data_IF_994199109973
#
_entry.id   IF_994199109973
#
_cell.length_a   1.000
_cell.length_b   1.000
_cell.length_c   1.000
_cell.angle_alpha   90.00
_cell.angle_beta   90.00
_cell.angle_gamma   90.00
#
_symmetry.space_group_name_H-M   'P 1'
#
loop_
_entity.id
_entity.type
_entity.pdbx_description
1 polymer ?
#
# COMPACT_ATOMS: atom_id res chain seq x y z
N UNK A 1 7.42 21.91 -16.59
CA UNK A 1 6.25 20.57 -16.33
C UNK A 1 8.31 19.92 -16.10
N UNK A 2 7.35 18.77 -14.96
CA UNK A 2 8.64 18.31 -14.23
C UNK A 2 8.83 16.67 -15.56
N UNK A 3 9.73 16.32 -16.26
CA UNK A 3 10.22 15.57 -17.13
C UNK A 3 10.06 14.03 -16.00
N UNK A 4 9.60 13.14 -16.46
CA UNK A 4 9.48 11.88 -15.92
C UNK A 4 10.10 11.08 -16.60
N UNK A 5 11.12 10.47 -16.74
CA UNK A 5 10.65 8.70 -17.19
C UNK A 5 10.17 7.62 -17.47
N UNK A 6 9.88 7.23 -18.17
CA UNK A 6 8.92 5.42 -17.89
C UNK A 6 9.88 4.43 -18.24
N UNK A 7 10.44 4.42 -17.62
CA UNK A 7 11.63 3.03 -17.75
C UNK A 7 10.47 1.47 -17.56
N UNK A 8 9.60 1.80 -16.96
CA UNK A 8 9.07 0.48 -16.82
C UNK A 8 7.77 0.34 -18.81
N UNK A 9 7.17 1.82 -19.22
CA UNK A 9 6.37 1.45 -19.88
C UNK A 9 7.55 0.97 -21.24
N UNK A 10 8.50 1.91 -21.27
CA UNK A 10 9.40 1.97 -22.38
C UNK A 10 9.92 0.31 -22.47
N UNK A 11 10.66 -0.54 -21.55
CA UNK A 11 11.24 -1.64 -21.33
C UNK A 11 10.17 -3.09 -21.63
N UNK A 12 8.34 -2.83 -21.00
CA UNK A 12 7.57 -3.41 -21.53
C UNK A 12 5.88 -2.91 -21.95
N UNK A 13 6.34 -2.53 -22.88
CA UNK A 13 4.88 -1.57 -24.00
C UNK A 13 3.97 -2.55 -23.70
N UNK A 14 3.96 -3.85 -23.73
CA UNK A 14 2.75 -4.81 -23.85
C UNK A 14 2.25 -4.78 -22.70
N UNK A 15 2.69 -4.57 -21.65
CA UNK A 15 2.04 -4.68 -20.18
C UNK A 15 1.44 -3.45 -19.28
N UNK A 16 1.60 -2.19 -20.57
CA UNK A 16 0.89 -0.55 -20.08
C UNK A 16 -0.07 -0.74 -21.09
N UNK A 17 -0.74 0.56 -20.64
CA UNK A 17 -1.86 1.51 -22.05
C UNK A 17 -1.23 2.78 -21.32
N UNK A 18 -1.36 3.52 -22.53
CA UNK A 18 -1.42 4.83 -22.00
C UNK A 18 -2.82 5.19 -21.86
N UNK A 19 -3.05 6.25 -20.76
CA UNK A 19 -4.26 6.73 -20.05
C UNK A 19 -4.05 8.38 -19.68
N UNK A 20 -5.27 8.66 -19.08
CA UNK A 20 -4.90 9.74 -18.79
C UNK A 20 -6.12 10.37 -17.13
N UNK A 21 -5.74 11.09 -16.48
CA UNK A 21 -6.16 11.40 -14.97
C UNK A 21 -8.08 11.67 -16.04
N UNK A 22 -8.91 11.83 -14.77
CA UNK A 22 -9.89 12.28 -16.07
C UNK A 22 -10.20 13.70 -15.37
N UNK A 23 -11.39 14.62 -15.90
CA UNK A 23 -11.40 15.56 -16.10
C UNK A 23 -12.04 16.06 -14.81
N UNK A 24 -11.60 16.62 -14.10
CA UNK A 24 -11.97 16.41 -12.88
C UNK A 24 -12.80 18.58 -12.77
N UNK A 25 -13.70 18.76 -12.02
CA UNK A 25 -14.70 20.26 -12.35
C UNK A 25 -14.11 21.05 -11.51
N UNK A 26 -12.75 20.42 -10.40
CA UNK A 26 -12.57 21.67 -9.28
C UNK A 26 -11.80 20.54 -8.16
N UNK A 27 -10.44 20.34 -8.91
CA UNK A 27 -9.40 19.69 -8.22
C UNK A 27 -8.88 20.93 -7.17
N UNK A 28 -8.48 20.29 -5.61
CA UNK A 28 -7.94 20.77 -5.04
C UNK A 28 -6.85 20.20 -4.33
N UNK A 29 -5.96 20.55 -3.77
CA UNK A 29 -4.70 20.05 -2.78
C UNK A 29 -5.75 19.78 -1.22
N UNK A 30 -6.08 18.56 -0.51
CA UNK A 30 -6.22 18.66 0.62
C UNK A 30 -4.87 18.39 2.13
N UNK A 31 -3.94 17.60 1.22
CA UNK A 31 -2.59 17.48 2.35
C UNK A 31 -1.77 17.47 0.44
N UNK A 32 -0.45 18.51 1.08
CA UNK A 32 0.72 17.88 0.44
C UNK A 32 2.05 17.40 1.55
N UNK A 33 2.90 16.47 1.00
CA UNK A 33 3.99 16.03 1.94
C UNK A 33 5.09 16.53 1.06
N UNK A 34 5.21 17.67 2.12
CA UNK A 34 6.37 18.94 1.72
C UNK A 34 7.75 18.22 1.90
N UNK A 35 7.99 17.39 2.95
CA UNK A 35 8.86 17.02 3.35
C UNK A 35 9.20 16.20 2.11
N UNK A 36 8.25 14.97 1.88
CA UNK A 36 8.59 13.93 0.50
C UNK A 36 8.90 15.25 -1.00
N UNK A 37 7.76 15.83 -0.89
CA UNK A 37 8.18 16.93 -1.78
C UNK A 37 9.79 17.51 -1.92
N UNK A 38 10.14 17.67 -1.32
CA UNK A 38 11.96 18.32 -1.05
C UNK A 38 12.58 17.43 -1.24
N UNK A 39 13.13 16.16 -0.75
CA UNK A 39 13.60 15.19 -0.74
C UNK A 39 13.89 14.06 -2.10
N UNK A 40 12.42 14.55 -3.03
CA UNK A 40 12.34 14.10 -4.27
C UNK A 40 12.74 15.05 -5.69
N UNK A 41 13.22 16.71 -4.88
CA UNK A 41 13.69 17.66 -5.74
C UNK A 41 11.84 18.20 -6.41
N UNK A 42 10.90 18.21 -5.99
CA UNK A 42 9.57 18.87 -6.40
C UNK A 42 9.63 20.45 -5.64
N UNK A 43 9.22 21.08 -6.65
CA UNK A 43 9.18 22.27 -5.85
C UNK A 43 7.42 22.54 -5.64
N UNK A 44 7.60 23.02 -4.10
CA UNK A 44 6.26 22.63 -3.41
C UNK A 44 5.31 23.84 -3.76
N UNK A 45 5.53 25.34 -4.40
CA UNK A 45 4.96 25.77 -4.60
C UNK A 45 4.29 25.64 -6.29
N UNK A 46 5.02 25.03 -7.09
CA UNK A 46 4.75 24.97 -8.46
C UNK A 46 3.66 23.39 -8.32
N UNK A 47 3.69 22.59 -7.42
CA UNK A 47 2.90 21.62 -6.85
C UNK A 47 1.56 22.28 -6.49
N UNK A 48 1.49 23.60 -5.66
CA UNK A 48 0.01 24.12 -5.56
C UNK A 48 -0.38 25.18 -6.89
N UNK A 49 0.19 25.03 -7.92
CA UNK A 49 -0.27 25.82 -8.78
C UNK A 49 -1.52 25.17 -9.37
N UNK A 50 -1.63 25.82 -10.76
CA UNK A 50 -2.79 24.98 -11.65
C UNK A 50 -2.47 23.79 -12.51
N UNK A 51 -0.99 24.33 -12.88
CA UNK A 51 -0.11 23.36 -13.62
C UNK A 51 0.44 21.89 -12.96
N UNK A 52 0.59 22.15 -11.34
CA UNK A 52 0.92 21.15 -10.56
C UNK A 52 -0.41 20.67 -10.32
N UNK A 53 -1.40 20.81 -9.90
CA UNK A 53 -2.61 20.54 -9.57
C UNK A 53 -3.18 19.39 -11.45
N UNK A 54 -2.61 19.94 -12.32
CA UNK A 54 -3.24 18.90 -13.25
C UNK A 54 -2.20 17.96 -13.31
N UNK A 55 -0.75 18.23 -13.16
CA UNK A 55 -0.23 16.85 -13.01
C UNK A 55 -0.23 16.00 -12.05
N UNK A 56 -0.78 16.44 -10.40
CA UNK A 56 -1.29 15.63 -9.66
C UNK A 56 -2.57 15.20 -9.85
N UNK A 57 -2.93 15.37 -11.06
CA UNK A 57 -4.65 14.73 -11.08
C UNK A 57 -4.50 13.51 -12.53
N UNK A 58 -3.43 13.65 -13.06
CA UNK A 58 -2.98 12.71 -14.32
C UNK A 58 -3.21 13.51 -15.24
N UNK A 59 -3.77 14.94 -15.74
CA UNK A 59 -4.39 15.49 -17.13
C UNK A 59 -3.20 15.50 -18.10
N UNK A 60 -1.90 15.52 -17.46
CA UNK A 60 -0.85 15.52 -19.00
C UNK A 60 -0.49 13.58 -18.99
N UNK A 61 -1.36 12.83 -19.06
CA UNK A 61 -1.27 11.17 -19.27
C UNK A 61 -0.07 10.37 -18.52
N UNK A 62 0.02 9.56 -18.80
CA UNK A 62 0.22 8.19 -18.09
C UNK A 62 0.66 7.02 -18.26
N UNK A 63 0.44 6.26 -17.38
CA UNK A 63 0.06 4.60 -18.14
C UNK A 63 -0.42 4.13 -17.18
N UNK A 64 -1.59 3.29 -17.35
CA UNK A 64 -2.03 1.85 -16.59
C UNK A 64 -1.37 0.93 -16.94
N UNK A 65 -0.51 0.19 -15.61
CA UNK A 65 -0.05 -0.79 -16.20
C UNK A 65 -1.18 -2.39 -16.01
N UNK A 66 -0.90 -3.22 -16.60
CA UNK A 66 -1.27 -4.58 -16.40
C UNK A 66 -0.65 -5.47 -15.60
N UNK A 67 -1.48 -6.36 -15.00
CA UNK A 67 -1.13 -7.21 -13.80
C UNK A 67 -2.17 -8.60 -13.99
N UNK A 68 -1.56 -9.49 -13.20
CA UNK A 68 -2.62 -10.56 -12.97
C UNK A 68 -2.87 -10.48 -11.15
N UNK A 69 -3.08 -11.80 -10.73
CA UNK A 69 -3.26 -11.86 -9.34
C UNK A 69 -4.43 -12.90 -8.80
N UNK A 70 -3.82 -13.78 -7.57
CA UNK A 70 -4.74 -14.42 -6.92
C UNK A 70 -5.06 -13.68 -5.92
N UNK A 71 -6.63 -13.27 -6.53
CA UNK A 71 -7.79 -12.64 -5.50
C UNK A 71 -8.70 -13.61 -4.65
N UNK A 72 -8.00 -13.72 -3.38
CA UNK A 72 -8.83 -14.87 -2.25
C UNK A 72 -8.35 -16.35 -2.59
N UNK A 73 -7.38 -16.19 -3.04
CA UNK A 73 -6.94 -17.69 -3.48
C UNK A 73 -7.41 -17.67 -5.29
N UNK A 74 -7.98 -17.29 -5.82
CA UNK A 74 -8.26 -17.46 -7.21
C UNK A 74 -7.61 -16.70 -7.79
N UNK A 75 -7.32 -17.44 -9.42
CA UNK A 75 -6.49 -16.78 -10.05
C UNK A 75 -7.21 -15.84 -10.93
N UNK A 76 -7.10 -14.39 -11.35
CA UNK A 76 -7.27 -13.90 -12.41
C UNK A 76 -6.40 -13.14 -12.93
N UNK A 77 -6.53 -13.55 -14.65
CA UNK A 77 -5.49 -13.92 -15.48
C UNK A 77 -5.16 -12.05 -15.77
N UNK A 78 -5.72 -11.00 -15.90
CA UNK A 78 -5.82 -9.73 -15.82
C UNK A 78 -6.95 -8.87 -15.32
N UNK A 79 -6.26 -8.05 -14.39
CA UNK A 79 -6.24 -7.23 -13.39
C UNK A 79 -5.82 -5.79 -14.09
N UNK A 80 -5.17 -5.32 -13.71
CA UNK A 80 -4.39 -4.06 -13.98
C UNK A 80 -5.01 -2.89 -13.49
N UNK A 81 -4.13 -1.73 -13.68
CA UNK A 81 -4.56 -0.29 -12.56
C UNK A 81 -5.69 0.48 -13.29
N UNK A 82 -7.08 -0.61 -13.05
CA UNK A 82 -8.31 0.13 -13.30
C UNK A 82 -9.14 1.30 -12.83
N UNK A 83 -7.81 2.44 -11.67
CA UNK A 83 -8.01 3.56 -11.46
C UNK A 83 -7.20 3.96 -10.92
N UNK A 84 -5.59 4.00 -11.50
CA UNK A 84 -4.42 4.24 -10.92
C UNK A 84 -3.42 4.50 -12.16
N UNK A 85 -2.75 5.30 -12.45
CA UNK A 85 -2.05 5.95 -13.40
C UNK A 85 -0.58 6.00 -13.03
N UNK A 86 0.17 5.18 -13.63
CA UNK A 86 1.31 5.62 -13.50
C UNK A 86 2.22 6.70 -14.38
N UNK A 87 2.46 7.68 -13.84
CA UNK A 87 3.27 9.01 -13.97
C UNK A 87 4.17 8.89 -14.69
N UNK A 88 4.83 8.02 -14.21
CA UNK A 88 6.77 7.83 -14.37
C UNK A 88 7.32 7.23 -13.37
N UNK A 89 8.71 7.58 -13.77
CA UNK A 89 9.67 7.60 -12.60
C UNK A 89 10.81 8.69 -12.29
N UNK A 90 11.35 8.93 -11.41
CA UNK A 90 12.32 9.72 -11.32
C UNK A 90 13.81 9.13 -10.55
N UNK A 91 14.71 9.36 -11.00
CA UNK A 91 15.97 9.12 -10.39
C UNK A 91 16.61 9.47 -9.09
N UNK A 92 16.94 8.50 -8.73
CA UNK A 92 17.43 9.22 -7.25
C UNK A 92 18.78 8.43 -6.81
N UNK A 93 19.70 8.75 -6.33
CA UNK A 93 20.96 8.00 -5.72
C UNK A 93 21.43 6.79 -5.62
N UNK A 94 20.23 5.90 -5.29
CA UNK A 94 20.08 4.78 -4.71
C UNK A 94 18.97 3.72 -5.74
N UNK A 95 18.85 4.14 -7.34
CA UNK A 95 17.70 3.39 -8.36
C UNK A 95 17.05 4.53 -8.40
N UNK A 96 15.69 4.66 -8.27
CA UNK A 96 14.25 5.37 -9.04
C UNK A 96 13.56 5.03 -8.16
N UNK A 97 12.74 5.76 -8.65
CA UNK A 97 11.30 6.03 -7.48
C UNK A 97 10.34 6.34 -8.40
N UNK A 98 9.28 5.59 -8.62
CA UNK A 98 8.03 5.61 -9.23
C UNK A 98 6.77 6.80 -8.72
N UNK A 99 5.74 7.13 -9.51
CA UNK A 99 5.27 8.03 -8.80
C UNK A 99 3.28 7.38 -9.44
N UNK A 100 2.74 7.29 -8.75
CA UNK A 100 1.37 6.80 -9.28
C UNK A 100 -0.08 7.55 -8.57
N UNK A 101 -0.44 7.58 -9.53
CA UNK A 101 -1.96 8.24 -8.68
C UNK A 101 -3.16 7.32 -8.73
N UNK A 102 -3.40 7.11 -7.65
CA UNK A 102 -4.98 6.19 -7.11
C UNK A 102 -6.49 6.85 -7.43
N UNK A 103 -7.44 6.43 -7.72
CA UNK A 103 -8.53 7.49 -8.15
C UNK A 103 -8.42 8.31 -9.29
N UNK A 104 -7.53 8.22 -9.96
CA UNK A 104 -7.45 9.28 -11.10
C UNK A 104 -8.65 8.96 -12.38
N UNK A 105 -9.53 8.10 -12.16
CA UNK A 105 -10.43 8.32 -13.14
C UNK A 105 -10.16 6.68 -14.07
N UNK A 106 -11.21 6.46 -15.20
CA UNK A 106 -11.04 5.01 -15.50
C UNK A 106 -9.70 4.88 -16.30
N UNK A 107 -9.44 3.60 -16.31
CA UNK A 107 -8.39 3.45 -17.51
C UNK A 107 -8.71 2.22 -18.60
N UNK A 108 -7.94 1.78 -19.50
CA UNK A 108 -8.36 0.42 -19.93
C UNK A 108 -8.60 -0.87 -19.32
N UNK A 109 -8.04 -0.88 -18.12
CA UNK A 109 -8.06 -2.19 -17.41
C UNK A 109 -9.22 -1.89 -16.30
N UNK A 110 -10.03 -0.86 -15.92
CA UNK A 110 -10.81 -0.73 -15.59
C UNK A 110 -12.06 -1.75 -15.77
N UNK A 111 -13.06 -2.39 -14.36
CA UNK A 111 -13.79 -3.39 -14.70
C UNK A 111 -14.88 -2.86 -15.67
N UNK A 112 -15.95 -3.53 -15.99
CA UNK A 112 -16.78 -2.92 -16.89
C UNK A 112 -18.22 -2.31 -15.92
N UNK A 113 -18.38 -1.47 -15.79
CA UNK A 113 -19.33 -0.61 -14.80
C UNK A 113 -18.61 -0.08 -13.87
N UNK A 114 -17.26 0.15 -13.28
CA UNK A 114 -16.51 0.63 -12.72
C UNK A 114 -16.20 2.18 -13.19
N UNK A 115 -16.64 3.20 -12.35
CA UNK A 115 -16.27 4.26 -12.40
C UNK A 115 -14.94 5.01 -12.66
N UNK A 116 -13.69 3.84 -12.47
CA UNK A 116 -12.81 4.52 -11.63
C UNK A 116 -12.12 5.82 -11.22
N UNK A 117 -13.22 5.64 -10.32
CA UNK A 117 -12.74 6.94 -9.06
C UNK A 117 -12.38 6.75 -7.91
N UNK A 118 -11.68 7.68 -7.03
CA UNK A 118 -11.63 7.26 -5.43
C UNK A 118 -12.43 8.07 -4.85
N UNK A 119 -12.86 7.63 -3.67
CA UNK A 119 -13.39 8.15 -3.30
C UNK A 119 -12.50 9.06 -1.78
N UNK A 120 -13.04 10.16 -1.23
CA UNK A 120 -12.05 10.79 -0.52
C UNK A 120 -11.22 10.49 0.86
N UNK A 121 -12.34 9.44 1.84
CA UNK A 121 -12.05 8.98 2.77
C UNK A 121 -11.01 7.94 2.95
N UNK A 122 -11.05 7.06 1.67
CA UNK A 122 -9.96 6.20 1.04
C UNK A 122 -9.07 6.50 0.95
N UNK A 123 -8.54 7.76 0.27
CA UNK A 123 -7.19 8.28 -0.34
C UNK A 123 -6.47 8.88 1.14
N UNK A 124 -7.37 9.46 1.96
CA UNK A 124 -6.99 10.19 3.23
C UNK A 124 -6.47 8.96 4.63
N UNK A 125 -7.50 7.83 4.03
CA UNK A 125 -6.78 6.62 4.89
C UNK A 125 -5.34 6.29 4.79
N UNK A 126 -5.46 6.12 3.16
CA UNK A 126 -4.37 5.61 2.72
C UNK A 126 -3.19 6.70 2.96
N UNK A 127 -3.07 7.87 2.58
CA UNK A 127 -2.25 8.93 3.09
C UNK A 127 -1.62 8.62 4.39
N UNK A 128 -2.28 8.55 4.93
CA UNK A 128 -2.33 8.69 6.83
C UNK A 128 -2.12 7.29 7.37
N UNK A 129 -2.15 6.12 6.83
CA UNK A 129 -1.59 4.95 7.19
C UNK A 129 0.34 5.00 6.63
N UNK A 130 0.33 5.50 5.21
CA UNK A 130 1.79 5.07 4.75
C UNK A 130 1.96 5.87 5.40
N UNK A 131 2.13 7.13 6.03
CA UNK A 131 2.94 8.01 6.21
C UNK A 131 3.32 7.78 7.75
N UNK A 132 2.28 7.08 8.25
CA UNK A 132 2.74 6.26 9.89
C UNK A 132 3.49 5.43 9.74
N UNK A 133 3.29 4.38 8.94
CA UNK A 133 4.33 3.15 8.62
C UNK A 133 5.57 3.38 8.02
N UNK A 134 5.71 5.04 7.53
CA UNK A 134 7.09 5.27 7.38
C UNK A 134 7.68 6.15 8.94
N UNK A 135 7.48 6.84 9.54
CA UNK A 135 7.42 7.26 10.78
C UNK A 135 8.20 6.35 11.88
N UNK A 136 7.31 5.12 11.61
CA UNK A 136 7.55 4.02 12.21
C UNK A 136 8.91 3.06 11.90
N UNK A 137 9.23 3.27 10.79
CA UNK A 137 10.45 2.59 9.93
C UNK A 137 9.70 1.58 9.06
N UNK A 138 8.52 1.01 9.03
CA UNK A 138 8.40 0.08 8.41
C UNK A 138 8.01 0.31 6.70
N UNK A 139 8.31 -0.54 5.78
CA UNK A 139 8.84 -0.48 4.22
C UNK A 139 7.31 -0.47 3.58
N UNK A 140 7.10 0.97 3.09
CA UNK A 140 5.60 1.79 3.24
C UNK A 140 6.29 2.38 1.15
N UNK A 141 4.78 2.48 0.48
CA UNK A 141 4.67 3.19 -0.45
C UNK A 141 4.45 4.84 0.12
N UNK A 142 4.94 5.59 -0.07
CA UNK A 142 4.64 6.72 0.62
C UNK A 142 3.54 7.91 -0.55
N UNK A 143 2.90 8.29 0.44
CA UNK A 143 1.86 9.27 -0.12
C UNK A 143 2.66 11.15 -0.12
N UNK A 144 2.61 11.55 -1.43
CA UNK A 144 2.80 12.69 -1.88
C UNK A 144 2.13 13.49 -1.63
N UNK A 145 0.41 13.45 -1.96
CA UNK A 145 -0.30 14.40 -2.05
C UNK A 145 -1.81 13.67 -1.80
N UNK A 146 -2.46 14.30 -1.14
CA UNK A 146 -4.62 14.31 -1.18
C UNK A 146 -4.93 14.87 -1.95
N UNK A 147 -5.84 14.70 -3.03
CA UNK A 147 -6.75 15.83 -3.59
C UNK A 147 -8.21 15.48 -3.75
N UNK A 148 -8.83 16.31 -3.35
CA UNK A 148 -10.32 16.74 -3.63
C UNK A 148 -10.96 16.70 -5.43
N UNK A 149 -11.97 15.80 -6.15
CA UNK A 149 -11.93 16.42 -7.84
C UNK A 149 -13.19 17.31 -7.95
N UNK A 150 -13.48 17.89 -6.62
CA UNK A 150 -14.98 18.88 -6.81
C UNK A 150 -16.17 17.47 -7.70
N UNK A 151 -16.06 16.31 -7.64
CA UNK A 151 -17.11 15.43 -7.56
C UNK A 151 -17.52 14.53 -6.93
N UNK A 152 -18.73 14.66 -6.94
CA UNK A 152 -19.44 13.59 -5.70
C UNK A 152 -19.36 12.22 -6.60
N UNK A 153 -18.87 10.86 -5.81
CA UNK A 153 -18.99 9.48 -5.74
C UNK A 153 -20.02 8.88 -5.29
N UNK A 154 -20.53 8.14 -5.82
CA UNK A 154 -21.78 6.99 -5.42
C UNK A 154 -20.71 6.18 -4.83
N UNK A 155 -21.12 5.54 -3.71
CA UNK A 155 -20.41 4.57 -2.73
C UNK A 155 -21.95 3.47 -2.15
N UNK A 156 -21.23 2.41 -1.76
CA UNK A 156 -22.61 1.61 -0.78
C UNK A 156 -23.24 2.40 0.08
N UNK A 157 -22.26 3.36 0.99
CA UNK A 157 -22.47 4.39 2.20
C UNK A 157 -23.12 6.01 1.83
N UNK A 158 -23.60 6.01 0.32
CA UNK A 158 -23.99 6.98 -0.19
C UNK A 158 -23.34 8.06 -1.02
N UNK A 159 -23.30 9.17 -1.30
CA UNK A 159 -22.22 9.93 -2.00
C UNK A 159 -21.55 10.65 -0.89
N UNK A 160 -20.29 11.00 -1.41
CA UNK A 160 -19.10 10.90 -1.23
C UNK A 160 -18.10 11.92 -1.68
N UNK A 161 -17.58 13.12 -1.29
CA UNK A 161 -16.66 13.73 -2.11
C UNK A 161 -15.67 12.86 -3.10
N UNK A 162 -14.90 12.85 -4.40
CA UNK A 162 -14.29 12.48 -5.01
C UNK A 162 -12.71 12.67 -4.40
N UNK A 163 -11.73 12.03 -4.44
CA UNK A 163 -10.59 12.00 -4.29
C UNK A 163 -9.73 11.54 -5.07
N UNK A 164 -8.15 11.83 -4.90
CA UNK A 164 -7.16 10.93 -5.54
C UNK A 164 -5.87 11.27 -4.38
N UNK A 165 -5.08 9.77 -4.43
CA UNK A 165 -3.75 9.98 -3.80
C UNK A 165 -2.85 9.85 -4.54
N UNK A 166 -1.86 10.38 -4.57
CA UNK A 166 -0.49 10.43 -5.31
C UNK A 166 0.21 9.23 -4.28
N UNK A 167 0.73 8.50 -4.83
CA UNK A 167 1.83 7.22 -4.31
C UNK A 167 3.21 7.48 -4.59
N UNK A 168 4.13 7.71 -4.33
CA UNK A 168 5.43 6.97 -4.09
C UNK A 168 5.86 5.69 -3.77
N UNK A 169 6.47 5.19 -4.41
CA UNK A 169 7.23 3.65 -3.94
C UNK A 169 8.35 3.63 -5.05
N UNK A 170 9.54 2.89 -4.40
CA UNK A 170 10.26 2.36 -5.16
C UNK A 170 9.89 1.42 -6.41
N UNK A 171 9.00 1.01 -6.77
CA UNK A 171 8.65 -0.29 -7.72
C UNK A 171 7.02 -0.03 -7.40
N UNK A 172 5.81 -0.14 -8.11
CA UNK A 172 4.80 -0.39 -8.06
C UNK A 172 4.94 -2.07 -8.62
N UNK A 173 5.54 -2.78 -9.37
CA UNK A 173 5.85 -4.07 -9.68
C UNK A 173 5.67 -4.82 -8.32
N UNK A 174 4.49 -6.07 -8.51
CA UNK A 174 3.89 -6.87 -7.57
C UNK A 174 4.16 -8.07 -8.20
N UNK A 175 3.78 -9.04 -7.43
CA UNK A 175 4.01 -10.68 -7.76
C UNK A 175 3.06 -10.81 -9.00
N UNK A 176 2.01 -10.28 -8.76
CA UNK A 176 1.35 -10.31 -9.99
C UNK A 176 1.32 -9.60 -11.59
N UNK A 177 2.14 -8.39 -11.79
CA UNK A 177 2.92 -8.71 -12.29
C UNK A 177 3.68 -9.29 -13.40
N UNK A 178 4.42 -10.23 -12.09
CA UNK A 178 5.30 -11.15 -12.64
C UNK A 178 4.27 -12.27 -13.56
N UNK A 179 3.50 -12.58 -12.82
CA UNK A 179 2.60 -13.82 -12.90
C UNK A 179 1.80 -13.40 -14.45
N UNK A 180 1.27 -11.92 -14.68
CA UNK A 180 0.91 -11.55 -16.04
C UNK A 180 1.78 -11.96 -17.23
N UNK A 181 3.48 -11.53 -16.82
CA UNK A 181 4.49 -11.85 -17.81
C UNK A 181 4.52 -13.19 -18.05
N UNK A 182 5.03 -14.16 -17.54
CA UNK A 182 4.94 -15.17 -16.94
C UNK A 182 3.72 -16.28 -18.13
N UNK A 183 2.37 -15.36 -17.72
CA UNK A 183 0.93 -15.75 -19.18
C UNK A 183 1.78 -15.26 -20.80
N UNK A 184 2.65 -14.63 -20.52
CA UNK A 184 2.65 -14.00 -22.22
C UNK A 184 3.75 -14.60 -22.74
N UNK A 185 5.14 -14.86 -22.51
CA UNK A 185 6.44 -15.35 -22.60
C UNK A 185 7.64 -15.49 -21.60
N UNK A 186 7.93 -16.09 -21.47
CA UNK A 186 9.54 -16.28 -21.08
C UNK A 186 10.51 -14.95 -20.94
N UNK A 187 10.66 -14.22 -22.21
CA UNK A 187 10.90 -13.11 -22.69
C UNK A 187 10.47 -11.80 -21.85
N UNK A 188 9.17 -11.66 -21.23
CA UNK A 188 8.51 -10.76 -20.83
C UNK A 188 8.98 -11.04 -19.23
N UNK A 189 9.17 -12.30 -18.67
CA UNK A 189 9.81 -12.60 -17.48
C UNK A 189 11.07 -11.55 -17.10
N UNK A 190 11.93 -12.07 -18.08
CA UNK A 190 13.31 -12.00 -18.14
C UNK A 190 13.23 -10.32 -18.40
N UNK A 191 12.79 -9.82 -19.18
CA UNK A 191 12.36 -8.02 -18.89
C UNK A 191 12.14 -6.88 -17.99
N UNK A 192 11.09 -8.11 -17.40
CA UNK A 192 10.66 -7.61 -15.96
C UNK A 192 11.60 -7.77 -14.95
N UNK A 193 12.49 -8.76 -14.81
CA UNK A 193 13.30 -9.26 -14.01
C UNK A 193 14.33 -8.07 -14.03
N UNK A 194 14.87 -7.64 -15.12
CA UNK A 194 15.60 -7.05 -15.22
C UNK A 194 15.19 -5.38 -14.84
N UNK A 195 14.13 -4.74 -15.09
CA UNK A 195 13.45 -3.37 -14.90
C UNK A 195 13.26 -2.96 -13.43
N UNK A 196 13.15 -4.89 -12.61
CA UNK A 196 12.95 -4.75 -10.92
C UNK A 196 14.23 -4.65 -10.61
N UNK A 197 15.15 -4.20 -11.74
CA UNK A 197 17.16 -4.46 -10.51
C UNK A 197 17.18 -5.55 -10.38
N UNK A 198 17.04 -7.30 -10.85
CA UNK A 198 17.39 -8.46 -10.54
C UNK A 198 18.55 -8.74 -11.33
N UNK A 199 19.43 -9.01 -11.44
CA UNK A 199 20.26 -10.37 -12.30
C UNK A 199 19.26 -11.67 -12.89
N UNK A 200 18.65 -12.31 -11.82
CA UNK A 200 18.39 -13.82 -11.92
C UNK A 200 17.27 -13.92 -11.10
N UNK A 201 16.04 -14.85 -11.54
CA UNK A 201 14.73 -15.31 -11.53
C UNK A 201 15.27 -15.48 -9.83
N UNK A 202 16.38 -16.51 -9.56
CA UNK A 202 16.66 -16.92 -8.05
C UNK A 202 17.10 -15.59 -7.16
N UNK A 203 17.58 -14.86 -7.84
CA UNK A 203 18.03 -13.63 -6.81
C UNK A 203 16.70 -12.70 -6.46
N UNK A 204 15.51 -12.48 -7.76
CA UNK A 204 14.49 -12.03 -7.56
C UNK A 204 13.63 -12.45 -6.28
N UNK A 205 13.29 -13.97 -6.26
CA UNK A 205 12.63 -14.67 -5.64
C UNK A 205 13.28 -14.70 -3.83
N UNK A 206 14.15 -14.84 -3.73
CA UNK A 206 15.01 -14.80 -2.49
C UNK A 206 15.06 -13.74 -1.70
N UNK A 207 15.60 -12.32 -2.90
CA UNK A 207 15.12 -10.68 -2.36
C UNK A 207 13.89 -10.23 -1.74
N UNK A 208 12.98 -11.19 -2.77
CA UNK A 208 11.52 -10.23 -2.36
C UNK A 208 11.36 -11.26 -0.94
N UNK A 209 11.82 -12.67 -0.96
CA UNK A 209 11.05 -13.52 0.14
C UNK A 209 11.57 -12.98 1.12
N UNK A 210 12.65 -12.28 1.58
CA UNK A 210 13.36 -11.79 2.68
C UNK A 210 12.66 -10.50 3.12
N UNK A 211 12.27 -9.71 2.00
CA UNK A 211 11.80 -8.18 2.23
C UNK A 211 10.46 -9.06 2.65
N UNK A 212 10.31 -9.71 2.29
CA UNK A 212 8.38 -9.53 2.54
C UNK A 212 7.92 -10.01 4.11
N UNK A 213 8.85 -11.77 4.36
CA UNK A 213 8.76 -12.36 5.68
C UNK A 213 9.36 -10.95 6.81
N UNK A 214 10.33 -10.08 6.39
CA UNK A 214 10.79 -9.03 7.54
C UNK A 214 9.42 -8.38 7.68
N UNK A 215 8.89 -7.73 6.36
CA UNK A 215 7.88 -6.64 6.39
C UNK A 215 6.89 -7.41 7.24
N UNK A 216 5.94 -8.77 6.76
CA UNK A 216 4.81 -9.11 7.65
C UNK A 216 5.27 -8.87 9.44
N UNK A 217 6.44 -9.73 9.62
CA UNK A 217 6.93 -9.63 11.02
C UNK A 217 6.52 -8.50 11.87
N UNK A 218 7.06 -7.04 10.80
CA UNK A 218 6.89 -5.72 11.56
C UNK A 218 5.29 -5.29 11.62
N UNK A 219 4.91 -5.99 10.47
CA UNK A 219 3.14 -5.49 11.00
C UNK A 219 2.28 -6.31 11.88
N UNK A 220 2.91 -7.93 12.34
CA UNK A 220 2.51 -8.31 13.50
C UNK A 220 2.92 -7.64 14.60
N UNK A 221 3.78 -7.14 14.57
CA UNK A 221 4.51 -6.63 15.89
C UNK A 221 3.89 -5.36 16.32
N UNK A 222 3.39 -4.55 15.35
CA UNK A 222 2.51 -3.52 15.41
C UNK A 222 1.43 -3.83 15.36
N UNK A 223 0.67 -4.69 15.65
CA UNK A 223 -0.99 -4.78 15.26
C UNK A 223 -1.56 -4.83 13.82
N UNK A 224 -0.66 -4.49 13.01
CA UNK A 224 -1.15 -4.16 11.84
C UNK A 224 -1.56 -5.31 10.90
N UNK A 225 -3.23 -5.25 10.60
CA UNK A 225 -4.19 -6.07 9.23
C UNK A 225 -3.75 -5.61 8.29
N UNK A 226 -3.02 -6.06 7.26
CA UNK A 226 -3.44 -5.44 5.96
C UNK A 226 -4.93 -5.55 5.07
N UNK A 227 -5.47 -6.99 5.47
CA UNK A 227 -6.86 -7.40 5.02
C UNK A 227 -7.07 -7.88 3.52
N UNK A 228 -6.37 -7.51 2.71
CA UNK A 228 -6.20 -8.17 1.87
C UNK A 228 -4.58 -8.17 0.99
N UNK A 229 -4.14 -9.24 1.34
CA UNK A 229 -3.07 -10.18 0.99
C UNK A 229 -3.06 -11.03 -0.06
N UNK A 230 -3.89 -10.57 -1.90
CA UNK A 230 -3.78 -11.05 -2.71
C UNK A 230 -1.94 -10.77 -3.67
N UNK A 231 -2.13 -11.54 -4.89
CA UNK A 231 -0.65 -11.43 -4.86
C UNK A 231 -0.56 -9.98 -5.97
N UNK A 232 -1.68 -9.51 -6.27
CA UNK A 232 -1.92 -8.32 -6.70
C UNK A 232 -1.56 -7.05 -5.85
N UNK A 233 -1.52 -7.02 -4.29
CA UNK A 233 -1.05 -6.06 -3.31
C UNK A 233 -0.03 -6.77 -2.94
N UNK A 234 0.63 -7.32 -3.20
CA UNK A 234 3.00 -7.60 -2.99
C UNK A 234 3.45 -7.25 -3.59
N UNK A 235 3.91 -6.21 -3.13
CA UNK A 235 5.21 -5.49 -4.37
C UNK A 235 6.72 -6.16 -3.76
N UNK A 236 7.26 -6.03 -4.90
CA UNK A 236 8.41 -6.20 -5.47
C UNK A 236 10.00 -5.97 -4.64
N UNK A 237 9.31 -4.52 -4.45
CA UNK A 237 9.80 -3.33 -3.47
C UNK A 237 10.16 -3.80 -1.88
N UNK A 238 9.24 -5.08 -1.57
CA UNK A 238 8.67 -4.76 -0.14
C UNK A 238 8.07 -4.19 0.78
N UNK A 239 7.59 -3.33 -0.31
CA UNK A 239 6.55 -2.30 0.67
C UNK A 239 5.51 -2.36 0.78
N UNK A 240 4.77 -1.92 1.67
CA UNK A 240 3.20 -2.18 1.94
C UNK A 240 2.60 -1.21 1.16
N UNK A 241 1.35 -1.76 0.48
CA UNK A 241 0.83 -0.92 -0.53
C UNK A 241 -0.46 -1.58 -0.65
N UNK A 242 -1.61 -0.52 -1.07
CA UNK A 242 -3.14 -0.58 -0.96
C UNK A 242 -3.76 -0.78 0.37
N UNK A 243 -3.80 0.23 0.92
CA UNK A 243 -4.13 0.77 2.33
C UNK A 243 -5.58 0.73 2.37
N UNK A 244 -6.34 -0.12 1.42
CA UNK A 244 -8.06 0.12 1.61
C UNK A 244 -8.55 -0.57 2.80
N UNK A 245 -8.31 -1.48 3.29
CA UNK A 245 -9.53 -2.43 4.39
C UNK A 245 -8.36 -2.69 5.76
N UNK A 246 -7.24 -2.30 5.50
CA UNK A 246 -6.10 -2.26 6.42
C UNK A 246 -6.88 -1.36 7.89
N UNK A 247 -6.40 -2.42 9.05
CA UNK A 247 -6.42 -1.52 10.45
C UNK A 247 -5.12 -2.12 11.37
N UNK A 248 -5.78 -1.86 12.14
CA UNK A 248 -4.58 -2.54 13.84
C UNK A 248 -5.61 -2.83 14.85
N UNK A 249 -4.76 -3.88 15.36
CA UNK A 249 -5.53 -4.74 16.14
C UNK A 249 -4.69 -4.69 17.66
N UNK A 250 -5.87 -3.94 18.92
CA UNK A 250 -5.18 -3.78 20.39
C UNK A 250 -4.71 -4.95 20.81
N UNK A 251 -5.32 -5.94 20.67
CA UNK A 251 -5.07 -7.31 20.96
C UNK A 251 -4.39 -8.68 20.34
N UNK A 252 -3.19 -9.44 20.38
CA UNK A 252 -2.92 -10.14 19.73
C UNK A 252 -3.90 -11.38 19.77
N UNK A 253 -4.70 -11.05 19.08
CA UNK A 253 -5.75 -12.47 18.40
C UNK A 253 -5.63 -12.78 17.22
N UNK A 254 -4.89 -14.33 16.69
CA UNK A 254 -4.96 -14.61 15.60
C UNK A 254 -6.19 -14.51 14.59
N UNK A 255 -7.42 -14.91 15.15
CA UNK A 255 -8.58 -14.98 14.10
C UNK A 255 -9.33 -13.69 13.80
N UNK A 256 -8.35 -12.29 14.49
CA UNK A 256 -8.86 -10.68 13.97
C UNK A 256 -9.24 -10.65 12.60
N UNK A 257 -10.05 -10.53 12.12
CA UNK A 257 -10.86 -9.96 10.73
C UNK A 257 -11.50 -8.46 10.73
N UNK A 258 -10.65 -7.64 9.80
CA UNK A 258 -11.29 -6.53 9.95
C UNK A 258 -12.19 -5.79 8.91
N UNK A 259 -11.58 -6.65 7.56
CA UNK A 259 -11.85 -6.50 6.22
C UNK A 259 -13.47 -6.95 5.96
N UNK A 260 -14.12 -6.27 5.57
CA UNK A 260 -16.04 -6.54 5.26
C UNK A 260 -16.00 -7.72 4.14
N UNK A 261 -14.96 -7.61 3.39
CA UNK A 261 -14.99 -8.95 1.82
C UNK A 261 -14.23 -9.57 2.51
N UNK A 262 -13.40 -9.90 3.54
CA UNK A 262 -12.93 -11.27 4.25
C UNK A 262 -13.70 -12.33 4.84
N UNK A 263 -14.91 -12.76 4.30
CA UNK A 263 -15.89 -13.66 5.14
C UNK A 263 -15.50 -14.71 5.70
N UNK A 264 -14.37 -15.05 5.12
CA UNK A 264 -13.74 -16.49 5.53
C UNK A 264 -12.66 -16.52 6.78
N UNK A 265 -11.91 -15.25 6.96
CA UNK A 265 -10.91 -14.78 7.73
C UNK A 265 -9.39 -15.42 6.99
N UNK A 266 -9.35 -15.24 5.62
CA UNK A 266 -8.31 -16.00 4.78
C UNK A 266 -7.15 -14.68 5.01
N UNK A 267 -7.17 -13.42 5.34
CA UNK A 267 -6.60 -12.71 5.73
C UNK A 267 -6.41 -12.08 7.33
N UNK A 268 -7.03 -12.94 8.13
CA UNK A 268 -6.63 -12.40 9.82
C UNK A 268 -5.75 -12.56 10.24
N UNK A 269 -5.37 -11.55 10.92
CA UNK A 269 -4.37 -11.03 11.65
C UNK A 269 -2.98 -12.21 12.32
N UNK A 270 -3.42 -13.61 12.41
CA UNK A 270 -2.61 -14.89 12.29
C UNK A 270 -2.27 -15.56 11.24
N UNK A 271 -3.15 -15.18 10.34
CA UNK A 271 -2.64 -15.67 8.86
C UNK A 271 -1.59 -14.93 8.39
N UNK A 272 -1.43 -14.03 8.38
CA UNK A 272 -0.60 -12.55 7.20
C UNK A 272 0.68 -13.67 6.74
N UNK A 273 1.71 -14.48 7.83
CA UNK A 273 2.68 -15.30 7.62
C UNK A 273 2.53 -16.15 6.70
N UNK A 274 1.72 -16.83 6.75
CA UNK A 274 1.34 -18.32 6.11
C UNK A 274 0.98 -17.74 4.46
N UNK A 275 -0.27 -16.78 4.73
CA UNK A 275 -0.51 -15.96 3.08
C UNK A 275 0.41 -15.34 2.40
N UNK A 276 1.54 -14.38 3.33
CA UNK A 276 2.45 -14.06 2.58
C UNK A 276 3.52 -15.70 2.32
N UNK A 277 3.92 -16.49 3.00
CA UNK A 277 4.36 -17.63 2.24
C UNK A 277 3.97 -18.49 1.01
N UNK A 278 2.78 -18.27 1.44
CA UNK A 278 1.77 -18.73 -0.20
C UNK A 278 1.74 -17.82 -1.61
N UNK A 279 1.98 -16.95 -1.21
CA UNK A 279 2.38 -15.97 -2.17
C UNK A 279 3.62 -15.64 -2.70
N UNK A 280 4.65 -15.80 -2.43
CA UNK A 280 6.00 -16.17 -2.62
C UNK A 280 6.21 -17.65 -3.10
N UNK A 281 5.34 -18.73 -2.87
CA UNK A 281 5.31 -19.74 -3.62
C UNK A 281 4.51 -19.51 -5.40
N UNK A 282 3.40 -18.32 -5.56
CA UNK A 282 2.97 -18.11 -6.68
C UNK A 282 3.61 -17.55 -7.53
N UNK A 283 5.00 -16.06 -6.82
CA UNK A 283 6.05 -15.88 -7.47
C UNK A 283 6.85 -16.62 -8.15
N UNK A 284 7.11 -17.78 -7.10
CA UNK A 284 8.10 -18.85 -7.47
C UNK A 284 7.66 -19.80 -9.20
N UNK A 285 6.25 -19.87 -8.54
CA UNK A 285 5.63 -20.65 -10.21
C UNK A 285 5.96 -19.85 -11.26
N UNK A 286 5.46 -18.46 -11.36
CA UNK A 286 5.47 -17.38 -12.04
C UNK A 286 7.01 -16.84 -12.51
N UNK A 287 7.81 -18.00 -11.87
CA UNK A 287 9.56 -17.43 -12.86
C UNK A 287 10.08 -18.71 -13.33
N UNK A 288 8.92 -20.04 -13.13
CA UNK A 288 9.57 -21.24 -13.94
C UNK A 288 10.01 -21.24 -15.35
N UNK A 289 8.97 -20.31 -16.26
CA UNK A 289 9.51 -20.29 -17.52
C UNK A 289 11.06 -19.43 -18.05
N UNK A 290 11.59 -19.21 -16.71
CA UNK A 290 13.10 -18.70 -17.06
C UNK A 290 13.92 -19.17 -15.65
N UNK A 291 13.50 -20.08 -15.54
CA UNK A 291 14.25 -20.91 -14.16
C UNK A 291 14.18 -22.85 -14.34
N UNK A 292 14.11 -23.05 -13.39
CA UNK A 292 13.60 -24.71 -13.52
C UNK A 292 12.66 -24.75 -11.56
N UNK A 293 12.68 -25.92 -11.53
CA UNK A 293 11.77 -26.26 -10.81
C UNK A 293 12.30 -26.55 -9.02
N UNK A 294 13.73 -27.32 -9.35
CA UNK A 294 14.50 -27.64 -8.85
C UNK A 294 15.29 -26.44 -8.07
N UNK A 295 15.89 -25.30 -8.61
CA UNK A 295 16.23 -24.06 -8.52
C UNK A 295 15.33 -23.07 -7.57
N UNK A 296 14.10 -23.31 -7.93
CA UNK A 296 12.95 -22.44 -7.28
C UNK A 296 12.99 -22.95 -5.75
N UNK A 297 12.76 -24.15 -5.78
CA UNK A 297 12.86 -25.35 -4.28
C UNK A 297 13.87 -24.66 -3.79
N UNK A 298 14.39 -24.81 -3.82
CA UNK A 298 16.23 -24.54 -3.40
C UNK A 298 16.41 -22.82 -2.55
N UNK A 299 15.83 -22.06 -3.13
CA UNK A 299 15.20 -20.45 -2.88
C UNK A 299 14.29 -21.05 -1.42
N UNK A 300 12.74 -21.51 -2.05
CA UNK A 300 11.76 -21.84 -0.77
C UNK A 300 12.36 -22.56 0.48
N UNK A 301 13.30 -23.38 0.24
CA UNK A 301 13.57 -23.78 1.38
C UNK A 301 14.22 -23.01 2.76
N UNK A 302 14.79 -21.54 2.31
CA UNK A 302 14.80 -20.49 3.21
C UNK A 302 14.13 -20.01 3.87
N UNK A 303 12.65 -20.10 3.34
CA UNK A 303 11.47 -19.28 3.68
C UNK A 303 10.92 -19.22 5.60
N UNK A 304 11.13 -21.08 5.86
CA UNK A 304 11.29 -21.08 7.11
C UNK A 304 12.26 -20.36 7.70
N UNK A 305 13.32 -20.51 7.99
CA UNK A 305 15.07 -19.91 8.18
C UNK A 305 14.68 -18.66 8.15
N UNK A 306 14.34 -17.85 7.29
CA UNK A 306 14.14 -16.38 7.04
C UNK A 306 12.85 -16.05 7.74
N UNK A 307 11.65 -16.59 8.06
CA UNK A 307 10.75 -16.21 8.61
C UNK A 307 11.26 -16.24 10.12
N UNK A 308 11.73 -16.97 10.62
CA UNK A 308 12.00 -17.52 12.15
C UNK A 308 12.98 -16.42 12.19
N UNK A 309 14.03 -15.56 11.70
CA UNK A 309 14.93 -14.73 11.87
C UNK A 309 14.33 -13.71 11.65
N UNK A 310 13.50 -13.51 10.95
CA UNK A 310 12.49 -12.09 10.84
C UNK A 310 11.60 -11.88 11.97
N UNK A 311 11.18 -12.56 12.54
CA UNK A 311 9.81 -12.80 13.98
C UNK A 311 10.90 -12.42 14.80
N UNK A 312 11.73 -13.35 15.01
CA UNK A 312 12.99 -13.31 16.32
C UNK A 312 13.51 -11.73 16.60
N UNK A 313 14.05 -10.91 15.22
CA UNK A 313 14.47 -9.50 15.49
C UNK A 313 13.36 -8.51 15.54
N UNK A 314 12.48 -8.77 14.82
CA UNK A 314 10.87 -7.97 15.31
C UNK A 314 10.10 -8.32 16.34
N UNK A 315 10.00 -9.67 17.02
CA UNK A 315 8.94 -9.72 18.25
C UNK A 315 10.01 -10.84 19.24
N UNK A 316 10.85 -9.94 20.28
CA UNK A 316 11.60 -10.42 20.83
C UNK A 316 11.02 -11.51 22.43
N UNK A 317 9.76 -10.83 22.35
CA UNK A 317 9.32 -11.73 23.47
C UNK A 317 7.57 -11.79 23.13
N UNK A 318 7.26 -12.44 22.08
CA UNK A 318 6.31 -13.27 21.89
C UNK A 318 4.99 -13.68 22.79
N UNK A 319 5.24 -14.26 23.71
CA UNK A 319 4.10 -14.55 24.78
C UNK A 319 3.99 -13.73 25.60
N UNK A 320 4.87 -12.65 25.84
CA UNK A 320 4.49 -11.23 26.66
C UNK A 320 3.59 -10.37 25.78
N UNK A 321 4.12 -9.87 23.99
CA UNK A 321 3.09 -9.28 23.76
C UNK A 321 1.77 -10.30 23.31
N UNK A 322 1.58 -11.54 23.33
CA UNK A 322 0.68 -12.64 23.04
C UNK A 322 -0.31 -12.27 24.08
N UNK A 323 0.25 -11.76 25.20
CA UNK A 323 -0.45 -11.34 26.78
C UNK A 323 -1.15 -10.32 26.87
N UNK A 324 -0.18 -9.08 26.30
CA UNK A 324 -0.73 -7.83 26.12
C UNK A 324 -2.00 -7.38 25.97
N UNK A 325 -2.61 -6.58 27.22
CA UNK A 325 -4.33 -5.92 26.71
C UNK A 325 -3.98 -5.17 25.45
N UNK A 326 -3.04 -4.35 25.47
CA UNK A 326 -2.94 -3.61 23.94
C UNK A 326 -1.66 -3.45 23.69
N UNK A 327 -1.14 -4.14 22.19
CA UNK A 327 0.04 -3.91 21.80
C UNK A 327 0.47 -2.88 21.66
N UNK A 328 0.15 -1.79 21.27
CA UNK A 328 1.15 -0.39 21.23
C UNK A 328 1.19 0.21 22.74
N UNK A 329 0.64 -0.03 23.84
CA UNK A 329 0.81 0.22 24.79
C UNK A 329 2.02 -0.88 25.37
N UNK A 330 1.79 -2.21 24.94
CA UNK A 330 3.16 -2.95 25.35
C UNK A 330 4.38 -2.58 24.86
N UNK A 331 4.15 -2.27 23.54
CA UNK A 331 5.68 -2.08 22.58
C UNK A 331 5.95 -0.62 23.21
N UNK A 332 5.67 0.79 23.67
CA UNK A 332 6.08 1.55 23.93
C UNK A 332 6.88 1.60 25.52
N UNK A 333 6.19 0.89 26.55
CA UNK A 333 6.53 0.58 27.62
C UNK A 333 7.81 -0.06 27.76
N UNK A 334 7.67 -0.97 26.61
CA UNK A 334 8.91 -2.40 26.62
C UNK A 334 10.45 -2.48 26.25
N UNK A 335 9.92 -1.42 24.54
CA UNK A 335 10.57 -1.94 23.57
C UNK A 335 10.65 -0.06 22.55
N UNK A 336 10.09 1.08 23.51
CA UNK A 336 10.60 1.84 22.95
C UNK A 336 9.96 2.25 21.67
N UNK A 337 8.34 1.67 21.27
CA UNK A 337 7.65 1.50 20.24
C UNK A 337 6.43 3.02 20.34
N UNK A 338 5.57 3.22 18.81
CA UNK A 338 4.95 4.20 18.92
C UNK A 338 4.26 4.58 19.92
N UNK A 339 4.26 5.87 20.58
CA UNK A 339 3.04 6.11 21.51
C UNK A 339 1.67 6.22 20.96
N UNK A 340 1.72 6.72 19.63
CA UNK A 340 0.30 6.99 19.07
C UNK A 340 0.04 5.99 17.58
N UNK A 341 -0.41 5.55 17.63
CA UNK A 341 -0.85 4.60 15.80
C UNK A 341 -2.48 5.64 15.43
N UNK A 342 -2.68 5.21 14.28
CA UNK A 342 -3.65 5.24 13.69
C UNK A 342 -4.83 4.74 14.29
N UNK A 343 -5.64 4.64 15.22
CA UNK A 343 -6.57 3.43 15.97
C UNK A 343 -7.13 3.80 14.97
N UNK A 344 -8.19 2.76 14.74
CA UNK A 344 -9.36 2.20 13.81
C UNK A 344 -10.76 3.24 13.87
N UNK A 345 -11.00 3.53 15.07
CA UNK A 345 -12.53 4.23 15.31
C UNK A 345 -11.64 5.94 14.90
N UNK A 346 -10.74 6.59 15.30
CA UNK A 346 -10.20 7.73 15.67
C UNK A 346 -10.13 8.27 14.18
N UNK A 347 -9.17 7.37 13.59
CA UNK A 347 -8.91 7.63 12.02
C UNK A 347 -10.56 7.30 11.46
N UNK A 348 -11.28 6.48 11.79
CA UNK A 348 -12.73 6.70 11.17
C UNK A 348 -13.39 7.75 11.09
N UNK A 349 -13.54 8.13 12.30
CA UNK A 349 -14.01 9.83 12.85
C UNK A 349 -13.46 10.63 12.04
N UNK A 350 -12.13 10.62 12.12
CA UNK A 350 -11.70 11.76 11.52
C UNK A 350 -11.99 12.04 9.76
N UNK A 351 -12.02 10.56 9.39
CA UNK A 351 -12.46 10.26 7.49
C UNK A 351 -13.69 11.13 7.17
N UNK A 352 -14.92 10.73 8.43
CA UNK A 352 -16.20 11.14 8.38
C UNK A 352 -16.23 12.50 8.90
N UNK A 353 -15.57 12.59 9.49
CA UNK A 353 -15.71 14.30 9.80
C UNK A 353 -14.98 15.36 8.45
N UNK A 354 -13.94 14.74 8.04
CA UNK A 354 -13.50 15.31 6.48
C UNK A 354 -14.67 15.34 5.72
N UNK A 355 -15.25 14.08 5.11
CA UNK A 355 -15.96 13.51 4.25
C UNK A 355 -17.72 14.23 3.92
N UNK A 356 -18.15 14.12 5.51
CA UNK A 356 -19.52 14.82 5.70
C UNK A 356 -19.85 16.16 6.14
N UNK A 357 -18.89 16.71 6.76
CA UNK A 357 -18.97 17.86 7.32
C UNK A 357 -17.41 18.99 6.69
N UNK A 358 -16.71 18.29 5.77
CA UNK A 358 -15.75 19.07 5.58
C UNK A 358 -15.07 20.04 6.18
N UNK A 359 -14.88 19.15 7.41
CA UNK A 359 -13.93 19.67 8.60
C UNK A 359 -12.66 18.37 9.16
N UNK A 360 -11.72 19.32 7.96
CA UNK A 360 -10.45 18.69 8.10
C UNK A 360 -9.51 18.31 9.73
N UNK A 361 -9.97 19.28 10.45
CA UNK A 361 -8.95 19.84 11.94
C UNK A 361 -8.93 18.02 12.57
N UNK A 362 -9.66 17.36 12.73
CA UNK A 362 -9.47 16.04 13.45
C UNK A 362 -8.48 14.93 12.56
N UNK A 363 -8.47 15.72 11.47
CA UNK A 363 -7.45 14.48 10.10
C UNK A 363 -5.92 15.01 10.48
N UNK A 364 -6.42 15.96 10.22
CA UNK A 364 -4.65 16.94 10.36
C UNK A 364 -3.80 17.10 12.18
N UNK A 365 -4.81 17.00 12.93
CA UNK A 365 -4.43 16.58 14.21
C UNK A 365 -4.18 14.91 14.58
N UNK A 366 -4.59 14.02 14.02
CA UNK A 366 -4.00 12.71 14.16
C UNK A 366 -3.09 12.32 13.21
N UNK A 367 -2.98 12.96 12.21
CA UNK A 367 -1.97 12.76 11.03
C UNK A 367 -0.66 13.60 11.68
N UNK A 368 -0.39 14.58 12.65
CA UNK A 368 0.79 15.19 12.93
C UNK A 368 0.82 14.42 14.34
N UNK A 369 0.41 13.52 15.06
CA UNK A 369 0.43 12.60 16.07
C UNK A 369 1.06 11.31 15.31
N UNK A 370 0.46 10.70 14.68
CA UNK A 370 1.16 9.61 13.70
C UNK A 370 2.45 9.97 13.19
N UNK A 371 2.38 10.74 12.65
CA UNK A 371 3.85 11.22 11.73
C UNK A 371 4.98 11.72 12.31
N UNK A 372 4.77 11.85 14.37
CA UNK A 372 5.58 12.32 14.96
C UNK A 372 5.55 11.09 16.20
N UNK A 373 5.64 9.79 16.06
CA UNK A 373 4.69 8.93 16.93
C UNK A 373 5.42 8.44 18.15
N UNK A 374 6.68 8.89 18.24
CA UNK A 374 7.42 8.63 19.63
C UNK A 374 7.23 9.90 20.35
N UNK A 375 6.95 11.42 19.87
CA UNK A 375 6.99 12.49 20.83
C UNK A 375 5.55 12.56 21.22
N UNK A 376 5.63 12.41 22.94
CA UNK A 376 4.46 12.78 23.58
C UNK A 376 3.59 14.02 23.72
N UNK A 377 4.24 15.07 22.76
CA UNK A 377 3.66 16.36 22.86
C UNK A 377 2.94 16.80 21.20
N UNK A 378 3.74 15.59 20.33
CA UNK A 378 2.95 15.22 18.76
C UNK A 378 1.54 15.27 19.07
N UNK A 379 0.47 15.19 19.82
CA UNK A 379 -0.67 14.59 20.36
C UNK A 379 -1.57 14.69 21.87
N UNK A 380 -2.54 14.70 21.79
CA UNK A 380 -3.27 15.14 23.05
C UNK A 380 -3.22 12.97 23.59
N UNK A 381 -2.85 12.78 25.24
CA UNK A 381 -2.73 11.38 25.58
C UNK A 381 -3.97 10.40 25.44
N UNK A 382 -5.12 11.12 25.12
CA UNK A 382 -6.36 10.37 25.18
C UNK A 382 -6.08 9.54 23.38
N UNK A 383 -5.31 10.04 22.77
CA UNK A 383 -4.88 9.44 21.33
C UNK A 383 -4.42 8.64 21.36
N UNK A 384 -3.75 7.92 22.68
CA UNK A 384 -2.52 7.03 23.06
C UNK A 384 -3.28 6.04 23.57
N UNK A 385 -4.63 6.17 24.02
CA UNK A 385 -5.49 5.17 24.69
C UNK A 385 -6.24 4.14 23.89
N UNK A 386 -6.39 2.43 24.29
CA UNK A 386 -6.86 2.42 23.51
C UNK A 386 -8.57 2.65 23.40
N UNK A 387 -8.91 1.99 22.21
CA UNK A 387 -10.66 2.20 21.77
C UNK A 387 -11.47 1.28 22.54
N UNK A 388 -11.01 0.39 23.14
CA UNK A 388 -11.40 -0.94 23.48
C UNK A 388 -11.82 -1.79 22.26
N UNK A 389 -11.07 -2.41 22.15
CA UNK A 389 -11.33 -3.59 20.57
C UNK A 389 -11.98 -4.51 21.41
N UNK A 390 -13.39 -4.82 21.41
CA UNK A 390 -14.60 -5.58 21.93
C UNK A 390 -14.72 -6.52 20.44
N UNK A 391 -13.85 -7.09 20.10
CA UNK A 391 -13.82 -8.63 19.42
C UNK A 391 -14.68 -8.49 18.27
N UNK A 392 -14.67 -8.28 17.21
CA UNK A 392 -15.42 -8.04 15.60
C UNK A 392 -16.28 -6.93 15.62
N UNK A 393 -16.49 -5.94 16.46
CA UNK A 393 -17.63 -4.73 16.18
C UNK A 393 -17.16 -3.61 15.12
N UNK A 394 -15.62 -3.76 14.39
CA UNK A 394 -15.10 -2.60 13.83
C UNK A 394 -15.02 -3.48 12.40
N UNK A 395 -15.31 -3.18 11.37
CA UNK A 395 -15.73 -3.27 9.87
C UNK A 395 -15.04 -2.26 8.89
N UNK A 396 -13.71 -2.78 7.97
CA UNK A 396 -13.41 -1.85 7.16
C UNK A 396 -13.53 -2.33 5.82
N UNK A 397 -14.22 -1.50 4.95
CA UNK A 397 -14.72 -1.14 3.54
C UNK A 397 -13.57 -0.99 2.51
N UNK A 398 -13.56 -1.77 1.45
CA UNK A 398 -12.87 -1.28 0.53
C UNK A 398 -13.29 -0.37 -0.28
N UNK A 399 -12.67 1.11 -0.50
CA UNK A 399 -13.41 2.17 -1.14
C UNK A 399 -13.31 1.68 -2.88
N UNK A 400 -14.38 0.87 -3.06
CA UNK A 400 -14.59 0.16 -4.47
C UNK A 400 -15.90 0.39 -4.78
#
# INVERSE_FOLDING_TARGET
MLALNHTFADALPSMVAEARGADFPAPQLVVLNEALARTLGLDCEWLRSDDGLRWLTGANGGHATAYAGHQFGQFVPLLGDGRALLLGDLPIPKGRIEIQLKGSGPTPFSKPGSDGRGALGPMLREYLVSEFMHAVGIPTTRSLAVLTTGETVLRQQGPVPGGVVVRVARSHLRIGSVQYAAARSPEHVEKLIDVAGFETPESLLATVMERQLDLVAQWMRIGFVHGVMNTDNVALSGETIDYGPCAFTEKFRPATVFSSIDTRGRYAFGNQPDIMAWNLTRLAEALLPVSNEDAMREVLTEMEPTWHRAWENHVPTPQALAAADDITAYNHEHDGGPLFIPRNRMLDRAIMSAERDSDLQPYFELLTAVTDPYNAEAGPTWMAEPEGDEGGSFVTYCGT
#
